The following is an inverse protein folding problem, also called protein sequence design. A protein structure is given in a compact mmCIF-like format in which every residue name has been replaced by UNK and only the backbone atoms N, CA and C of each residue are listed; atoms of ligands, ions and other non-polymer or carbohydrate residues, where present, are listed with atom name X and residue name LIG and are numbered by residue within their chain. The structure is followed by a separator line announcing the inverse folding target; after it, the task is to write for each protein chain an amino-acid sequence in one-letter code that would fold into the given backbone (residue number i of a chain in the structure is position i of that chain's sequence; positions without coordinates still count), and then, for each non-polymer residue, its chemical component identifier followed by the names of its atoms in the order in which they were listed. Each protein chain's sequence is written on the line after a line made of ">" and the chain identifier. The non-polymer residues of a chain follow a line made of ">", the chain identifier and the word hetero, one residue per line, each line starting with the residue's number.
data_IF_523601564225
#
_entry.id   IF_523601564225
#
_cell.length_a   1.000
_cell.length_b   1.000
_cell.length_c   1.000
_cell.angle_alpha   90.00
_cell.angle_beta   90.00
_cell.angle_gamma   90.00
#
_symmetry.space_group_name_H-M   'P 1'
#
loop_
_entity.id
_entity.type
_entity.pdbx_description
1 polymer ?
#
# COMPACT_ATOMS: atom_id res chain seq x y z
N UNK A 1 -10.11 -8.44 -10.27
CA UNK A 1 -9.29 -8.26 -11.26
C UNK A 1 -10.12 -7.09 -11.82
N UNK A 2 -9.14 -6.18 -12.43
CA UNK A 2 -9.83 -4.87 -13.69
C UNK A 2 -9.00 -5.18 -15.05
N UNK A 3 -10.29 -5.05 -15.74
CA UNK A 3 -9.81 -4.41 -17.48
C UNK A 3 -10.21 -3.16 -17.80
N UNK A 4 -9.14 -2.39 -18.50
CA UNK A 4 -9.63 -1.55 -18.94
C UNK A 4 -9.38 -1.63 -20.37
N UNK A 5 -10.15 -1.28 -21.14
CA UNK A 5 -10.27 -1.03 -22.53
C UNK A 5 -11.70 -0.23 -23.29
N UNK A 6 -11.57 -0.41 -24.58
CA UNK A 6 -12.05 -0.03 -25.25
C UNK A 6 -13.77 -0.66 -25.04
N UNK A 7 -14.80 -0.14 -25.72
CA UNK A 7 -16.19 -0.53 -25.40
C UNK A 7 -16.64 -2.09 -25.91
N UNK A 8 -16.03 -2.21 -27.28
CA UNK A 8 -16.09 -3.30 -27.63
C UNK A 8 -15.31 -4.31 -26.87
N UNK A 9 -14.29 -4.53 -26.86
CA UNK A 9 -13.97 -5.55 -25.72
C UNK A 9 -14.25 -5.75 -24.32
N UNK A 10 -14.81 -4.29 -23.58
CA UNK A 10 -15.67 -4.95 -22.38
C UNK A 10 -16.83 -5.60 -22.85
N UNK A 11 -17.25 -5.15 -24.05
CA UNK A 11 -18.29 -6.50 -24.22
C UNK A 11 -18.08 -7.94 -24.52
N UNK A 12 -16.98 -7.69 -25.11
CA UNK A 12 -16.32 -9.07 -24.89
C UNK A 12 -16.21 -9.88 -23.78
N UNK A 13 -15.44 -8.81 -22.57
CA UNK A 13 -14.89 -9.60 -21.87
C UNK A 13 -16.19 -10.03 -20.49
N UNK A 14 -17.29 -8.91 -20.52
CA UNK A 14 -18.45 -9.41 -20.09
C UNK A 14 -19.14 -10.86 -20.51
N UNK A 15 -19.07 -10.71 -21.84
CA UNK A 15 -19.71 -11.77 -22.25
C UNK A 15 -19.18 -13.21 -21.48
N UNK A 16 -17.74 -13.05 -21.42
CA UNK A 16 -16.61 -13.97 -21.09
C UNK A 16 -16.21 -14.12 -19.44
N UNK A 17 -16.96 -13.55 -18.88
CA UNK A 17 -16.59 -13.18 -17.19
C UNK A 17 -16.02 -14.54 -17.12
N UNK A 18 -16.97 -15.55 -16.77
CA UNK A 18 -16.76 -16.77 -16.36
C UNK A 18 -15.67 -17.76 -16.66
N UNK A 19 -15.33 -16.97 -17.49
CA UNK A 19 -13.69 -17.54 -18.13
C UNK A 19 -12.66 -16.99 -17.75
N UNK A 20 -12.45 -15.52 -17.67
CA UNK A 20 -11.93 -14.41 -17.24
C UNK A 20 -11.55 -15.14 -15.60
N UNK A 21 -12.52 -15.45 -15.06
CA UNK A 21 -12.73 -15.27 -13.26
C UNK A 21 -12.18 -17.28 -12.81
N UNK A 22 -12.54 -17.98 -13.95
CA UNK A 22 -11.76 -19.45 -13.85
C UNK A 22 -10.00 -18.99 -13.80
N UNK A 23 -9.83 -18.69 -15.68
CA UNK A 23 -8.44 -18.73 -15.54
C UNK A 23 -7.70 -18.21 -15.17
N UNK A 24 -8.17 -17.02 -14.24
CA UNK A 24 -6.86 -15.95 -13.08
C UNK A 24 -7.43 -16.32 -12.03
N UNK A 25 -7.98 -17.12 -11.68
CA UNK A 25 -8.65 -17.27 -9.99
C UNK A 25 -9.47 -15.74 -9.72
N UNK A 26 -9.74 -15.51 -10.46
CA UNK A 26 -10.05 -13.90 -10.26
C UNK A 26 -11.61 -14.03 -9.26
N UNK A 27 -11.89 -13.80 -7.78
CA UNK A 27 -13.19 -13.80 -7.44
C UNK A 27 -14.07 -12.82 -7.86
N UNK A 28 -13.82 -11.39 -8.09
CA UNK A 28 -14.75 -10.31 -9.20
C UNK A 28 -13.53 -9.42 -10.30
N UNK A 29 -14.44 -8.93 -11.32
CA UNK A 29 -13.81 -8.53 -12.41
C UNK A 29 -14.44 -6.98 -12.89
N UNK A 30 -13.34 -6.05 -12.07
CA UNK A 30 -13.96 -4.83 -12.52
C UNK A 30 -13.71 -4.49 -13.87
N UNK A 31 -14.63 -3.44 -14.44
CA UNK A 31 -14.44 -3.34 -15.97
C UNK A 31 -14.45 -1.87 -15.72
N UNK A 32 -13.28 -1.45 -16.59
CA UNK A 32 -13.26 0.46 -16.38
C UNK A 32 -12.93 1.09 -17.87
N UNK A 33 -13.91 1.96 -17.92
CA UNK A 33 -13.27 2.78 -19.48
C UNK A 33 -12.32 3.33 -19.02
N UNK A 34 -11.72 3.49 -20.45
CA UNK A 34 -10.36 4.38 -20.53
C UNK A 34 -9.98 5.75 -19.91
N UNK A 35 -11.31 6.50 -19.26
CA UNK A 35 -10.10 7.47 -18.41
C UNK A 35 -11.10 7.53 -16.50
N UNK A 36 -11.41 6.13 -16.31
CA UNK A 36 -11.39 5.84 -15.42
C UNK A 36 -10.11 5.44 -14.79
N UNK A 37 -9.89 6.01 -13.31
CA UNK A 37 -8.54 5.46 -12.62
C UNK A 37 -8.80 4.17 -12.42
N UNK A 38 -7.36 3.59 -11.89
CA UNK A 38 -7.01 2.33 -11.68
C UNK A 38 -6.55 1.60 -10.52
N UNK A 39 -7.71 0.92 -10.07
CA UNK A 39 -7.61 1.02 -8.39
C UNK A 39 -6.16 0.06 -7.83
N UNK A 40 -5.74 0.99 -6.82
CA UNK A 40 -4.56 0.62 -6.15
C UNK A 40 -4.59 -0.87 -5.55
N UNK A 41 -3.19 -1.16 -5.82
CA UNK A 41 -3.01 -2.48 -4.91
C UNK A 41 -2.85 -3.71 -6.01
N UNK A 42 -3.17 -3.61 -7.80
CA UNK A 42 -2.93 -4.73 -8.76
C UNK A 42 -1.45 -4.86 -9.43
N UNK A 43 -1.09 -5.62 -9.94
CA UNK A 43 -0.15 -5.93 -10.71
C UNK A 43 -0.70 -5.56 -11.86
N UNK A 44 -0.53 -4.74 -12.47
CA UNK A 44 -1.06 -4.09 -13.91
C UNK A 44 0.03 -4.85 -15.00
N UNK A 45 -0.48 -4.98 -16.72
CA UNK A 45 0.08 -5.75 -17.30
C UNK A 45 -0.42 -4.22 -18.34
N UNK A 46 -0.38 -4.10 -19.53
CA UNK A 46 -0.32 -3.15 -20.83
C UNK A 46 -0.21 -3.75 -22.20
N UNK A 47 -1.72 -4.19 -22.82
CA UNK A 47 -1.86 -4.58 -23.88
C UNK A 47 -1.91 -3.92 -24.45
N UNK A 48 -1.54 -3.10 -25.75
CA UNK A 48 -2.08 -2.43 -26.69
C UNK A 48 -3.62 -2.11 -26.97
N UNK A 49 -3.97 -1.05 -26.17
CA UNK A 49 -5.11 -0.13 -25.44
C UNK A 49 -6.13 -1.31 -24.77
N UNK A 50 -5.28 -1.72 -24.30
CA UNK A 50 -6.25 -2.93 -22.99
C UNK A 50 -4.88 -2.78 -21.89
N UNK A 51 -5.98 -2.53 -20.55
CA UNK A 51 -4.99 -2.47 -19.37
C UNK A 51 -5.62 -3.95 -18.04
N UNK A 52 -5.12 -4.64 -18.04
CA UNK A 52 -5.29 -5.75 -17.11
C UNK A 52 -4.69 -5.68 -15.71
N UNK A 53 -5.45 -5.52 -14.73
CA UNK A 53 -5.00 -5.88 -13.57
C UNK A 53 -5.22 -6.74 -12.70
N UNK A 54 -4.30 -7.71 -12.13
CA UNK A 54 -4.49 -9.19 -11.05
C UNK A 54 -4.23 -8.31 -10.15
N UNK A 55 -5.04 -8.64 -9.00
CA UNK A 55 -4.69 -8.56 -7.32
C UNK A 55 -4.40 -9.75 -6.68
N UNK A 56 -2.96 -9.76 -6.48
CA UNK A 56 -2.57 -11.15 -6.38
C UNK A 56 -3.80 -11.46 -5.10
N UNK A 57 -3.93 -12.51 -5.01
CA UNK A 57 -4.33 -13.08 -3.81
C UNK A 57 -3.29 -14.26 -3.41
N UNK A 58 -2.06 -13.31 -3.33
CA UNK A 58 -1.08 -14.08 -2.28
C UNK A 58 -1.11 -13.76 -1.04
N UNK A 59 -1.46 -14.33 -0.19
CA UNK A 59 -0.75 -15.04 0.95
C UNK A 59 0.13 -14.05 1.48
N UNK A 60 -0.10 -13.28 2.19
CA UNK A 60 1.24 -12.04 2.25
C UNK A 60 2.28 -13.26 2.56
N UNK A 61 3.32 -13.38 1.40
CA UNK A 61 4.27 -13.88 2.15
C UNK A 61 5.23 -13.87 3.13
N UNK A 62 5.71 -15.08 4.32
CA UNK A 62 6.66 -14.61 5.02
C UNK A 62 7.49 -14.05 4.90
N UNK A 63 7.98 -13.41 4.10
CA UNK A 63 9.27 -12.51 3.59
C UNK A 63 8.81 -11.15 3.24
N UNK A 64 7.58 -11.00 3.00
CA UNK A 64 6.79 -9.61 3.21
C UNK A 64 6.51 -9.36 4.29
N UNK A 65 5.60 -9.89 4.86
CA UNK A 65 5.29 -9.79 6.30
C UNK A 65 6.57 -9.43 7.55
N UNK A 66 7.47 -10.34 7.46
CA UNK A 66 9.05 -9.80 8.12
C UNK A 66 9.77 -8.67 7.39
N UNK A 67 9.45 -8.01 5.88
CA UNK A 67 9.60 -6.53 5.53
C UNK A 67 9.51 -5.53 6.50
N UNK A 68 7.84 -5.96 6.48
CA UNK A 68 7.04 -4.84 6.90
C UNK A 68 7.14 -4.71 8.10
N UNK A 69 7.34 -5.89 9.24
CA UNK A 69 7.82 -5.91 11.10
C UNK A 69 9.43 -5.45 10.71
N UNK A 70 9.94 -5.52 9.69
CA UNK A 70 11.78 -4.91 9.78
C UNK A 70 11.29 -3.22 9.68
N UNK A 71 10.62 -2.61 8.60
CA UNK A 71 10.10 -1.24 8.43
C UNK A 71 9.34 -0.41 9.83
N UNK A 72 8.89 -1.74 10.24
CA UNK A 72 8.44 -0.90 11.74
C UNK A 72 9.71 -1.07 12.74
N UNK A 73 10.23 -1.59 13.01
CA UNK A 73 11.16 -1.55 13.50
C UNK A 73 12.13 -0.24 13.62
N UNK A 74 13.01 -0.06 12.24
CA UNK A 74 13.49 0.78 12.00
C UNK A 74 12.60 2.36 12.30
N UNK A 75 11.26 2.53 11.99
CA UNK A 75 10.59 3.58 11.94
C UNK A 75 10.68 3.64 13.66
N UNK A 76 10.35 3.13 14.73
CA UNK A 76 10.31 2.97 16.26
C UNK A 76 11.64 3.29 16.80
N UNK A 77 12.34 2.70 16.20
CA UNK A 77 14.40 3.15 16.74
C UNK A 77 14.36 4.48 16.21
N UNK A 78 13.98 4.65 15.24
CA UNK A 78 13.72 6.04 14.37
C UNK A 78 13.02 7.31 15.24
N UNK A 79 11.97 6.98 16.05
CA UNK A 79 10.72 7.60 16.89
C UNK A 79 12.09 7.61 18.03
N UNK A 80 12.23 7.13 18.42
CA UNK A 80 12.87 7.21 19.79
C UNK A 80 13.89 7.89 19.20
N UNK A 81 15.25 7.87 18.88
CA UNK A 81 16.30 8.87 18.24
C UNK A 81 15.35 9.98 18.10
N UNK A 82 14.62 10.25 17.07
CA UNK A 82 14.09 11.54 17.31
C UNK A 82 13.69 12.33 18.85
N UNK A 83 13.01 11.38 19.98
CA UNK A 83 12.56 11.94 21.47
C UNK A 83 13.78 12.51 22.03
N UNK A 84 15.07 11.35 21.69
CA UNK A 84 16.11 11.83 22.61
C UNK A 84 16.79 13.29 22.25
N UNK A 85 16.80 13.58 20.56
CA UNK A 85 17.04 14.49 20.06
C UNK A 85 16.21 15.70 20.53
N UNK A 86 15.53 15.77 20.67
CA UNK A 86 13.95 16.98 21.29
C UNK A 86 14.32 17.25 22.58
N UNK A 87 14.66 15.95 23.50
CA UNK A 87 15.08 16.04 24.62
C UNK A 87 16.73 16.99 25.21
N UNK A 88 17.99 16.64 24.13
CA UNK A 88 18.87 17.39 24.08
C UNK A 88 18.58 18.80 23.44
N UNK A 89 18.06 18.74 22.75
CA UNK A 89 17.98 20.41 22.05
C UNK A 89 17.57 21.20 23.23
N UNK A 90 16.20 20.46 24.31
CA UNK A 90 15.25 20.54 25.21
C UNK A 90 16.47 21.31 26.08
N UNK A 91 17.65 20.20 27.28
CA UNK A 91 18.26 20.45 27.42
C UNK A 91 19.48 21.88 27.18
N UNK A 92 19.64 22.01 25.57
CA UNK A 92 20.90 22.68 25.40
C UNK A 92 20.26 24.07 25.16
N UNK A 93 18.82 24.11 25.36
CA UNK A 93 18.70 25.48 25.14
C UNK A 93 18.68 25.95 23.21
N UNK A 94 18.37 24.91 22.51
CA UNK A 94 18.25 25.11 21.30
C UNK A 94 16.88 25.48 20.80
N UNK A 95 16.94 26.70 19.41
CA UNK A 95 16.07 27.25 19.04
C UNK A 95 14.55 26.47 19.44
N UNK A 96 13.29 27.11 19.63
CA UNK A 96 12.11 26.49 19.79
C UNK A 96 11.70 26.37 18.29
N UNK A 97 12.09 26.69 17.02
CA UNK A 97 11.85 27.05 15.78
C UNK A 97 12.35 25.41 15.94
N UNK A 98 13.22 24.89 15.94
CA UNK A 98 14.26 23.56 15.59
C UNK A 98 13.41 22.53 16.66
N UNK A 99 12.81 22.48 17.64
CA UNK A 99 12.60 21.67 18.63
C UNK A 99 11.12 21.56 18.12
N UNK A 100 10.09 22.72 17.15
CA UNK A 100 8.53 22.10 17.26
C UNK A 100 9.08 21.18 15.67
N UNK A 101 9.69 21.80 14.49
CA UNK A 101 10.23 20.84 13.36
C UNK A 101 9.82 19.60 13.99
N UNK A 102 11.14 18.93 14.62
CA UNK A 102 11.35 17.39 15.12
C UNK A 102 10.60 17.28 15.75
N UNK A 103 9.28 17.52 16.45
CA UNK A 103 8.16 17.33 17.33
C UNK A 103 7.01 16.97 15.98
N UNK A 104 6.82 17.97 15.31
CA UNK A 104 6.04 17.57 13.55
C UNK A 104 6.67 16.79 13.05
N UNK A 105 7.81 16.43 12.97
CA UNK A 105 8.71 14.64 12.48
C UNK A 105 8.39 13.94 13.40
N UNK A 106 8.50 13.45 14.24
CA UNK A 106 7.69 12.61 15.55
C UNK A 106 6.11 12.22 15.16
N UNK A 107 5.35 13.27 14.76
CA UNK A 107 4.03 12.80 14.99
C UNK A 107 3.94 12.63 13.98
N UNK A 108 4.43 12.90 12.35
CA UNK A 108 4.36 11.95 11.16
C UNK A 108 5.07 10.91 10.85
N UNK A 109 6.14 10.27 11.50
CA UNK A 109 6.92 9.09 11.93
C UNK A 109 5.51 8.20 12.94
N UNK A 110 4.98 8.42 13.86
CA UNK A 110 4.24 7.79 14.63
C UNK A 110 2.65 7.70 13.76
N UNK A 111 2.20 8.38 12.49
CA UNK A 111 1.12 8.09 11.65
C UNK A 111 1.54 6.92 10.98
N UNK A 112 2.58 6.70 10.39
CA UNK A 112 3.48 5.52 9.17
C UNK A 112 3.41 4.72 10.36
N UNK A 113 3.84 4.45 11.66
CA UNK A 113 3.68 3.66 12.17
C UNK A 113 2.26 2.55 12.39
N UNK A 114 1.63 3.14 12.91
CA UNK A 114 0.30 3.05 12.51
C UNK A 114 0.07 2.71 11.60
N UNK A 115 0.08 2.92 10.57
CA UNK A 115 -0.54 2.57 9.36
C UNK A 115 0.68 1.13 8.44
N UNK A 116 1.10 1.07 9.14
CA UNK A 116 2.45 -0.29 9.35
C UNK A 116 1.71 -1.45 10.03
N UNK A 117 1.35 -1.14 11.60
CA UNK A 117 0.50 -1.99 11.73
C UNK A 117 -0.85 -2.46 11.88
N UNK A 118 -1.44 -1.23 11.39
CA UNK A 118 -2.99 -1.77 10.44
C UNK A 118 -2.71 -2.74 9.38
N UNK A 119 -1.42 -2.65 8.11
CA UNK A 119 -0.89 -3.02 7.42
C UNK A 119 -0.74 -4.88 7.86
N UNK A 120 0.23 -4.68 8.58
CA UNK A 120 0.37 -6.03 9.57
C UNK A 120 -0.35 -6.80 9.92
N UNK A 121 -1.50 -5.60 10.76
CA UNK A 121 -2.45 -6.88 11.36
C UNK A 121 -3.21 -7.24 10.01
N UNK A 122 -3.74 -6.25 9.30
CA UNK A 122 -4.45 -6.92 8.17
C UNK A 122 -4.33 -8.08 7.13
N UNK A 123 -2.56 -8.46 7.61
CA UNK A 123 -1.65 -9.47 6.98
C UNK A 123 -1.69 -10.79 7.83
N UNK A 124 -1.99 -10.67 9.14
CA UNK A 124 -2.12 -11.60 10.17
C UNK A 124 -3.37 -11.93 10.51
N UNK A 125 -4.64 -11.56 10.16
CA UNK A 125 -5.85 -11.55 10.08
C UNK A 125 -6.45 -12.40 9.08
N UNK A 126 -5.76 -12.40 7.93
CA UNK A 126 -6.15 -13.45 6.58
C UNK A 126 -5.43 -14.76 6.81
N UNK A 127 -5.11 -15.35 7.70
CA UNK A 127 -4.48 -16.54 8.29
C UNK A 127 -5.35 -17.56 9.04
#
# INVERSE_FOLDING_TARGET
>A
MFIRSNQDFIKFARSNESLFKKTLHAEDVIYLVHHEEVPCGYKKEDIIDISIGIKAMSKPSISGILLLQKQLQEKEEYMQHLKHLVQELNTSGADNSIIQQKKDEISKIKQEIELLNFEISKCKMKD
#
